data_IF_976025273632
#
_entry.id   IF_976025273632
#
_cell.length_a   1.000
_cell.length_b   1.000
_cell.length_c   1.000
_cell.angle_alpha   90.00
_cell.angle_beta   90.00
_cell.angle_gamma   90.00
#
_symmetry.space_group_name_H-M   'P 1'
#
loop_
_entity.id
_entity.type
_entity.pdbx_description
1 polymer ?
#
# COMPACT_ATOMS: atom_id res chain seq x y z
N UNK A 1 -10.31 5.61 4.15
CA UNK A 1 -9.75 6.22 2.92
C UNK A 1 -8.39 4.70 3.62
N UNK A 2 -7.51 4.34 2.74
CA UNK A 2 -6.48 3.18 2.53
C UNK A 2 -5.54 4.36 3.73
N UNK A 3 -5.05 5.39 3.24
CA UNK A 3 -4.32 6.62 4.58
C UNK A 3 -4.88 6.98 5.50
N UNK A 4 -5.54 7.16 5.98
CA UNK A 4 -6.40 7.37 6.86
C UNK A 4 -7.22 6.20 8.27
N UNK A 5 -7.06 5.48 7.67
CA UNK A 5 -7.13 4.24 7.87
C UNK A 5 -6.24 3.47 8.31
N UNK A 6 -4.89 3.77 8.19
CA UNK A 6 -3.89 3.41 7.90
C UNK A 6 -3.24 2.23 7.17
N UNK A 7 -3.54 1.62 6.45
CA UNK A 7 -3.43 0.85 5.20
C UNK A 7 -2.18 0.93 4.51
N UNK A 8 -2.25 2.06 4.57
CA UNK A 8 -0.98 2.95 3.51
C UNK A 8 -0.18 3.99 4.40
N UNK A 9 1.00 4.20 4.00
CA UNK A 9 1.75 5.35 4.79
C UNK A 9 2.53 6.02 3.50
N UNK A 10 3.56 7.19 4.32
CA UNK A 10 4.71 7.29 3.39
C UNK A 10 4.06 8.36 2.40
N UNK A 11 2.67 8.14 2.02
CA UNK A 11 1.86 9.27 1.12
C UNK A 11 1.56 10.47 2.06
N UNK A 12 1.83 11.65 1.25
CA UNK A 12 0.62 12.93 2.40
C UNK A 12 -0.59 13.26 0.72
N UNK A 13 -1.64 13.70 1.68
CA UNK A 13 -2.47 14.72 0.79
C UNK A 13 -2.80 16.11 0.97
N UNK A 14 -2.29 16.51 0.37
CA UNK A 14 -2.78 18.03 0.08
C UNK A 14 -4.48 18.51 0.17
N UNK A 15 -5.17 19.06 0.57
CA UNK A 15 -6.74 19.97 -0.20
C UNK A 15 -6.02 20.95 -0.21
N UNK A 16 -6.62 21.55 -1.81
CA UNK A 16 -6.31 22.99 -2.14
C UNK A 16 -7.94 23.25 -2.25
N UNK A 17 -7.69 24.66 -1.85
CA UNK A 17 -9.19 25.36 -1.73
C UNK A 17 -10.54 24.94 -2.12
N UNK A 18 -10.28 24.97 -3.30
CA UNK A 18 -11.10 24.53 -4.44
C UNK A 18 -11.17 23.87 -6.08
N UNK A 19 -9.89 23.22 -5.52
CA UNK A 19 -9.57 22.30 -6.19
C UNK A 19 -9.04 20.56 -6.09
N UNK A 20 -8.30 20.10 -6.75
CA UNK A 20 -8.57 18.54 -6.58
C UNK A 20 -7.33 18.62 -5.14
N UNK A 21 -7.26 16.62 -4.77
CA UNK A 21 -6.47 16.88 -3.49
C UNK A 21 -5.07 16.44 -4.64
N UNK A 22 -3.96 16.96 -4.45
CA UNK A 22 -2.93 16.79 -4.33
C UNK A 22 -1.96 15.50 -3.84
N UNK A 23 -1.52 14.26 -4.41
CA UNK A 23 -1.00 13.63 -4.00
C UNK A 23 0.53 13.67 -4.25
N UNK A 24 1.29 13.95 -2.80
CA UNK A 24 2.28 14.22 -2.58
C UNK A 24 3.18 13.03 -2.46
N UNK A 25 4.57 12.47 -2.09
CA UNK A 25 5.46 11.87 -1.73
C UNK A 25 4.76 10.34 -2.42
N UNK A 26 4.42 10.49 -3.28
CA UNK A 26 3.92 8.77 -4.10
C UNK A 26 5.46 7.91 -3.96
N UNK A 27 6.34 8.28 -4.21
CA UNK A 27 7.58 7.19 -4.48
C UNK A 27 7.78 6.44 -2.88
N UNK A 28 7.51 6.92 -1.74
CA UNK A 28 7.76 6.55 -0.52
C UNK A 28 6.58 5.85 0.18
N UNK A 29 5.55 5.80 -0.55
CA UNK A 29 4.34 5.14 -0.20
C UNK A 29 4.67 3.54 0.53
N UNK A 30 4.08 3.16 1.09
CA UNK A 30 4.62 1.83 1.79
C UNK A 30 2.90 1.29 2.57
N UNK A 31 2.86 -0.21 2.13
CA UNK A 31 1.87 -0.88 2.84
C UNK A 31 1.96 -1.13 4.20
N UNK A 32 0.94 -1.09 5.07
CA UNK A 32 0.96 -1.26 6.33
C UNK A 32 1.28 -2.82 6.64
N UNK A 33 0.84 -3.34 8.34
CA UNK A 33 1.31 -4.79 8.42
C UNK A 33 -0.55 -4.38 8.31
N UNK A 34 -1.40 -3.76 9.25
CA UNK A 34 -2.55 -3.54 8.88
C UNK A 34 -3.09 -3.51 8.01
N UNK A 35 -2.46 -2.80 6.88
CA UNK A 35 -2.85 -3.04 5.40
C UNK A 35 -2.89 -4.24 4.52
N UNK A 36 -1.97 -5.38 4.99
CA UNK A 36 -1.46 -6.73 4.07
C UNK A 36 -3.04 -7.36 4.88
N UNK A 37 -3.20 -7.45 6.45
CA UNK A 37 -3.94 -8.11 6.74
C UNK A 37 -5.16 -7.48 6.62
N UNK A 38 -5.72 -6.64 6.40
CA UNK A 38 -6.83 -6.52 5.34
C UNK A 38 -7.13 -6.39 3.93
N UNK A 39 -6.19 -7.04 3.47
CA UNK A 39 -6.02 -8.01 2.01
C UNK A 39 -6.07 -8.96 2.15
N UNK A 40 -5.69 -9.73 3.11
CA UNK A 40 -5.77 -11.00 4.04
C UNK A 40 -7.36 -11.53 3.86
N UNK A 41 -8.16 -10.72 4.94
CA UNK A 41 -8.96 -10.67 5.43
C UNK A 41 -10.23 -11.14 4.20
N UNK A 42 -10.33 -9.87 3.04
CA UNK A 42 -10.92 -9.72 2.38
C UNK A 42 -10.92 -10.91 1.01
N UNK A 43 -10.69 -11.54 1.07
CA UNK A 43 -10.19 -12.67 -0.68
C UNK A 43 -9.28 -12.32 -1.34
N UNK A 44 -8.23 -10.65 -1.38
CA UNK A 44 -7.37 -11.23 -2.05
C UNK A 44 -5.71 -11.33 -1.90
N UNK A 45 -6.35 -12.48 -0.70
CA UNK A 45 -4.71 -13.22 -0.10
C UNK A 45 -4.10 -13.73 -0.71
N UNK A 46 -4.83 -15.08 -2.01
CA UNK A 46 -4.41 -15.79 -2.85
C UNK A 46 -3.36 -14.56 -3.97
N UNK A 47 -4.12 -13.55 -4.40
CA UNK A 47 -3.48 -12.89 -4.88
C UNK A 47 -2.29 -11.93 -4.50
N UNK A 48 -2.17 -11.62 -3.47
CA UNK A 48 -0.93 -10.87 -2.37
C UNK A 48 -0.08 -12.18 -2.14
N UNK A 49 -0.58 -12.93 -1.61
CA UNK A 49 0.37 -14.24 -1.42
C UNK A 49 1.40 -14.41 -2.62
N UNK A 50 0.90 -14.62 -3.95
CA UNK A 50 1.01 -14.93 -5.38
C UNK A 50 2.21 -13.79 -5.55
N UNK A 51 2.16 -12.63 -5.57
CA UNK A 51 2.74 -11.47 -5.62
C UNK A 51 3.84 -11.84 -4.83
N UNK A 52 3.91 -11.37 -3.41
CA UNK A 52 4.85 -11.46 -2.38
C UNK A 52 5.69 -13.28 -2.69
N UNK A 53 5.23 -14.27 -3.04
CA UNK A 53 6.06 -15.28 -3.22
C UNK A 53 6.78 -15.02 -4.79
N UNK A 54 6.44 -14.40 -5.74
CA UNK A 54 6.80 -13.80 -6.90
C UNK A 54 7.99 -12.87 -6.62
N UNK A 55 7.91 -12.16 -5.82
CA UNK A 55 8.64 -10.97 -5.51
C UNK A 55 9.98 -11.47 -4.42
N UNK A 56 9.42 -12.45 -3.66
CA UNK A 56 11.09 -13.44 -2.90
C UNK A 56 11.37 -13.99 -3.84
N UNK A 57 11.06 -14.85 -4.83
CA UNK A 57 11.95 -15.11 -5.83
C UNK A 57 12.67 -14.35 -6.71
N UNK A 58 12.13 -13.16 -7.06
CA UNK A 58 12.68 -11.75 -7.61
C UNK A 58 14.36 -11.63 -6.83
N UNK A 59 14.00 -11.65 -5.30
CA UNK A 59 15.28 -11.43 -4.85
C UNK A 59 16.48 -12.43 -4.77
N UNK A 60 17.12 -12.53 -5.58
CA UNK A 60 18.04 -13.36 -5.46
C UNK A 60 19.01 -13.31 -4.24
N UNK A 61 18.72 -14.62 -3.95
CA UNK A 61 19.55 -14.88 -2.17
C UNK A 61 20.61 -14.14 -1.71
N UNK A 62 20.51 -13.07 -1.19
CA UNK A 62 21.53 -12.27 -0.19
C UNK A 62 21.32 -12.97 1.25
#
# INVERSE_FOLDING_TARGET
MLLDDGYITGVSLERTVNGPIVVNNIQNTEITSKGLQYLEENSMMKKVCKVLKEFRAWLPSI
#
